data_IF_135896274330
#
_entry.id   IF_135896274330
#
_cell.length_a   1.000
_cell.length_b   1.000
_cell.length_c   1.000
_cell.angle_alpha   90.00
_cell.angle_beta   90.00
_cell.angle_gamma   90.00
#
_symmetry.space_group_name_H-M   'P 1'
#
loop_
_entity.id
_entity.type
_entity.pdbx_description
1 polymer ?
#
# COMPACT_ATOMS: atom_id res chain seq x y z
N UNK A 1 5.55 -3.29 -23.99
CA UNK A 1 6.67 -4.11 -25.30
C UNK A 1 7.77 -3.43 -25.03
N UNK A 2 8.58 -4.00 -24.81
CA UNK A 2 10.26 -3.78 -25.16
C UNK A 2 10.36 -3.74 -26.60
N UNK A 3 11.47 -3.13 -27.13
CA UNK A 3 10.88 -3.05 -28.61
C UNK A 3 12.60 -4.10 -29.48
N UNK A 4 13.21 -4.76 -28.22
CA UNK A 4 13.84 -5.71 -28.91
C UNK A 4 13.25 -7.10 -29.22
N UNK A 5 13.56 -7.52 -29.48
CA UNK A 5 13.85 -8.92 -30.31
C UNK A 5 14.94 -10.26 -29.61
N UNK A 6 16.21 -9.45 -29.27
CA UNK A 6 17.04 -10.36 -28.72
C UNK A 6 17.99 -9.36 -27.62
N UNK A 7 18.62 -10.27 -26.74
CA UNK A 7 19.83 -9.63 -25.55
C UNK A 7 20.74 -8.98 -26.62
N UNK A 8 20.78 -9.00 -27.58
CA UNK A 8 22.01 -8.74 -28.47
C UNK A 8 21.70 -7.29 -29.00
N UNK A 9 20.12 -7.52 -29.08
CA UNK A 9 19.47 -6.06 -30.06
C UNK A 9 19.35 -5.05 -29.16
N UNK A 10 19.09 -5.55 -28.19
CA UNK A 10 19.15 -4.59 -26.35
C UNK A 10 20.42 -3.72 -25.76
N UNK A 11 21.00 -4.56 -25.86
CA UNK A 11 22.76 -4.49 -25.82
C UNK A 11 23.44 -3.55 -26.46
N UNK A 12 22.93 -3.16 -27.93
CA UNK A 12 23.05 -2.55 -29.00
C UNK A 12 22.34 -1.38 -28.97
N UNK A 13 21.78 -0.96 -28.89
CA UNK A 13 20.30 -0.37 -28.31
C UNK A 13 20.88 0.75 -27.14
N UNK A 14 20.98 0.22 -26.68
CA UNK A 14 22.42 0.55 -24.82
C UNK A 14 23.46 1.63 -24.68
N UNK A 15 24.44 0.78 -26.01
CA UNK A 15 25.22 0.84 -26.38
C UNK A 15 26.27 0.40 -25.27
N UNK A 16 25.58 -0.60 -24.72
CA UNK A 16 26.45 -1.08 -23.59
C UNK A 16 26.02 -2.75 -23.42
N UNK A 17 26.57 -3.56 -22.53
CA UNK A 17 26.01 -4.79 -22.26
C UNK A 17 25.28 -4.68 -20.95
N UNK A 18 24.33 -6.01 -21.01
CA UNK A 18 23.16 -5.52 -20.03
C UNK A 18 23.94 -5.79 -18.61
N UNK A 19 23.17 -5.06 -17.36
CA UNK A 19 23.71 -5.60 -16.15
C UNK A 19 22.72 -7.12 -16.13
N UNK A 20 23.01 -7.91 -14.66
CA UNK A 20 22.17 -9.18 -14.72
C UNK A 20 20.58 -8.22 -14.46
N UNK A 21 20.27 -7.60 -13.80
CA UNK A 21 18.94 -7.21 -13.78
C UNK A 21 18.80 -6.57 -14.68
N UNK A 22 19.01 -6.30 -15.47
CA UNK A 22 18.23 -5.95 -17.25
C UNK A 22 18.01 -6.87 -18.02
N UNK A 23 18.57 -7.92 -17.80
CA UNK A 23 18.94 -9.11 -18.14
C UNK A 23 17.69 -10.12 -17.51
N UNK A 24 17.24 -10.00 -16.33
CA UNK A 24 16.56 -11.38 -15.69
C UNK A 24 15.25 -9.95 -16.24
N UNK A 25 14.96 -8.32 -16.05
CA UNK A 25 13.88 -7.84 -16.33
C UNK A 25 13.69 -8.11 -17.97
N UNK A 26 14.21 -8.03 -19.11
CA UNK A 26 14.39 -8.37 -20.34
C UNK A 26 13.92 -9.60 -20.28
N UNK A 27 14.23 -10.64 -20.19
CA UNK A 27 13.78 -12.37 -20.26
C UNK A 27 12.33 -12.56 -19.50
N UNK A 28 11.93 -11.96 -18.61
CA UNK A 28 10.67 -11.90 -18.11
C UNK A 28 9.56 -10.84 -18.95
N UNK A 29 10.17 -9.24 -19.12
CA UNK A 29 8.90 -8.23 -19.58
C UNK A 29 8.75 -8.19 -21.47
N UNK A 30 9.66 -9.11 -22.19
CA UNK A 30 9.81 -8.89 -23.50
C UNK A 30 8.79 -9.29 -24.15
N UNK A 31 8.55 -10.58 -24.10
CA UNK A 31 7.33 -10.78 -24.82
C UNK A 31 5.75 -10.78 -23.86
N UNK A 32 5.72 -9.37 -22.90
CA UNK A 32 4.54 -9.06 -22.07
C UNK A 32 3.96 -7.59 -22.24
N UNK A 33 2.62 -7.53 -22.49
CA UNK A 33 2.45 -5.89 -22.82
C UNK A 33 2.75 -5.22 -21.76
N UNK A 34 2.29 -4.14 -21.74
CA UNK A 34 2.59 -2.81 -20.49
C UNK A 34 1.64 -3.19 -19.39
N UNK A 35 0.49 -3.13 -20.26
CA UNK A 35 -0.99 -3.47 -19.56
C UNK A 35 -0.90 -4.88 -18.40
N UNK A 36 -0.50 -5.71 -19.36
CA UNK A 36 0.52 -7.30 -18.44
C UNK A 36 1.46 -7.11 -17.21
N UNK A 37 2.00 -6.57 -17.45
CA UNK A 37 3.06 -5.92 -16.03
C UNK A 37 2.36 -5.01 -15.12
N UNK A 38 1.50 -3.99 -15.97
CA UNK A 38 0.30 -3.21 -14.85
C UNK A 38 0.06 -4.09 -13.94
N UNK A 39 -0.61 -5.41 -14.52
CA UNK A 39 -1.90 -6.07 -13.77
C UNK A 39 -1.12 -6.59 -12.64
N UNK A 40 0.02 -6.84 -12.53
CA UNK A 40 0.49 -7.29 -11.52
C UNK A 40 0.64 -6.79 -9.95
N UNK A 41 0.07 -5.37 -10.32
CA UNK A 41 -0.55 -4.72 -9.12
C UNK A 41 -1.60 -5.47 -8.13
N UNK A 42 -2.59 -6.20 -8.87
CA UNK A 42 -3.79 -6.94 -8.47
C UNK A 42 -2.95 -7.94 -7.31
N UNK A 43 -2.13 -8.79 -8.43
CA UNK A 43 -1.10 -9.83 -7.34
C UNK A 43 -1.15 -9.63 -6.39
N UNK A 44 0.14 -8.26 -6.52
CA UNK A 44 0.87 -7.39 -5.09
C UNK A 44 -0.38 -7.63 -3.89
N UNK A 45 -1.49 -6.26 -4.46
CA UNK A 45 -2.22 -6.43 -3.59
C UNK A 45 -3.20 -7.20 -3.13
N UNK A 46 -3.35 -8.34 -3.86
CA UNK A 46 -3.51 -9.82 -2.97
C UNK A 46 -2.78 -10.41 -1.42
N UNK A 47 -1.64 -10.62 -2.62
CA UNK A 47 -0.44 -11.35 -1.82
C UNK A 47 0.17 -10.63 -0.47
N UNK A 48 0.50 -9.48 -1.04
CA UNK A 48 0.46 -8.75 0.35
C UNK A 48 -0.35 -8.85 1.60
N UNK A 49 -1.58 -8.08 1.05
CA UNK A 49 -2.39 -8.21 2.02
C UNK A 49 -2.91 -9.57 3.04
N UNK A 50 -2.77 -10.86 2.18
CA UNK A 50 -2.78 -12.16 2.59
C UNK A 50 -1.97 -12.42 3.40
N UNK A 51 -0.48 -12.19 2.88
CA UNK A 51 0.69 -12.84 3.46
C UNK A 51 1.18 -12.04 4.98
N UNK A 52 1.32 -10.48 4.65
CA UNK A 52 2.03 -9.61 5.61
C UNK A 52 1.26 -9.79 6.92
N UNK A 53 0.15 -10.06 7.30
CA UNK A 53 -0.74 -9.73 8.47
C UNK A 53 -0.86 -11.30 9.63
N UNK A 54 0.12 -12.42 8.20
CA UNK A 54 -0.17 -13.43 9.09
C UNK A 54 0.87 -14.29 10.08
N UNK A 55 2.36 -13.50 10.05
CA UNK A 55 3.11 -13.38 11.28
C UNK A 55 2.69 -12.83 12.30
N UNK A 56 1.98 -11.84 12.44
CA UNK A 56 1.19 -11.36 13.83
C UNK A 56 -0.31 -12.23 14.19
N UNK A 57 -0.65 -12.62 13.27
CA UNK A 57 -1.90 -13.50 13.43
C UNK A 57 -1.68 -14.86 13.70
N UNK A 58 -0.17 -15.57 13.37
CA UNK A 58 0.55 -16.69 14.42
C UNK A 58 0.85 -16.74 15.51
N UNK A 59 1.41 -15.43 15.47
CA UNK A 59 1.89 -15.07 17.07
C UNK A 59 0.94 -14.59 18.22
N UNK A 60 -0.96 -14.71 17.69
CA UNK A 60 -1.55 -14.20 18.57
C UNK A 60 -2.13 -15.68 18.53
N UNK A 61 -2.37 -16.67 17.88
CA UNK A 61 -3.37 -18.14 17.48
C UNK A 61 -1.94 -19.24 18.76
N UNK A 62 -0.45 -19.26 18.41
CA UNK A 62 0.63 -20.00 19.21
C UNK A 62 1.09 -19.30 20.17
N UNK A 63 1.07 -18.23 20.40
CA UNK A 63 1.94 -17.57 21.90
C UNK A 63 1.13 -17.38 22.88
N UNK A 64 1.55 -17.97 24.38
CA UNK A 64 0.92 -17.57 25.57
C UNK A 64 0.49 -15.82 25.69
N UNK A 65 -0.79 -15.65 26.33
CA UNK A 65 -1.49 -14.66 26.26
C UNK A 65 -0.14 -13.55 27.03
N UNK A 66 0.18 -13.82 27.75
CA UNK A 66 1.32 -12.98 29.03
C UNK A 66 2.36 -12.92 27.82
N UNK A 67 2.99 -13.54 26.94
CA UNK A 67 3.81 -12.97 26.15
C UNK A 67 3.62 -12.45 24.63
N UNK A 68 2.15 -12.33 24.15
CA UNK A 68 2.44 -11.64 23.04
C UNK A 68 1.40 -10.15 23.48
N UNK A 69 0.65 -9.91 24.95
CA UNK A 69 0.13 -9.14 25.69
C UNK A 69 1.38 -7.71 25.87
N UNK A 70 2.78 -8.59 26.02
CA UNK A 70 4.03 -7.13 25.80
C UNK A 70 4.49 -6.50 24.52
N UNK A 71 3.60 -7.04 23.66
CA UNK A 71 3.86 -5.96 22.46
C UNK A 71 3.01 -5.09 21.75
N UNK A 72 1.57 -5.90 22.16
CA UNK A 72 0.46 -4.95 22.08
C UNK A 72 0.04 -3.31 22.76
N UNK A 73 -0.36 -2.64 22.04
CA UNK A 73 -0.57 -1.43 22.29
C UNK A 73 -1.61 -1.59 23.10
N UNK A 74 -2.87 -2.07 22.96
CA UNK A 74 -3.96 -2.22 23.44
C UNK A 74 -4.12 -3.85 23.76
N UNK A 75 -3.79 -4.24 24.85
CA UNK A 75 -3.38 -6.09 25.27
C UNK A 75 -4.73 -6.10 26.03
N UNK A 76 -5.91 -5.26 26.25
CA UNK A 76 -7.06 -5.38 27.14
C UNK A 76 -8.13 -6.36 26.20
N UNK A 77 -7.88 -5.58 24.87
CA UNK A 77 -8.87 -5.68 23.73
C UNK A 77 -8.70 -7.08 23.01
N UNK A 78 -9.63 -7.60 21.97
CA UNK A 78 -9.37 -8.99 21.74
C UNK A 78 -10.63 -8.75 20.91
N UNK A 79 -10.16 -9.64 19.28
CA UNK A 79 -11.20 -10.17 18.32
C UNK A 79 -11.21 -11.52 18.38
N UNK A 80 -12.75 -12.30 18.40
CA UNK A 80 -12.86 -13.87 18.02
C UNK A 80 -12.22 -13.84 16.22
N UNK A 81 -12.00 -15.25 16.43
CA UNK A 81 -11.51 -15.44 15.44
C UNK A 81 -12.32 -15.60 14.10
N UNK A 82 -13.39 -15.58 14.78
CA UNK A 82 -14.59 -15.77 13.64
C UNK A 82 -14.49 -14.15 12.38
N UNK A 83 -14.70 -13.32 13.82
CA UNK A 83 -14.67 -11.55 13.15
C UNK A 83 -13.00 -11.53 12.21
N UNK A 84 -12.13 -12.01 12.41
CA UNK A 84 -11.09 -11.97 12.13
C UNK A 84 -11.33 -12.87 10.20
N UNK A 85 -11.88 -13.38 10.62
CA UNK A 85 -11.82 -14.04 9.21
C UNK A 85 -12.78 -13.70 8.61
N UNK A 86 -14.20 -12.77 9.09
CA UNK A 86 -15.22 -12.05 8.50
C UNK A 86 -14.11 -10.60 7.61
N UNK A 87 -13.78 -10.44 8.28
CA UNK A 87 -12.83 -9.45 8.35
C UNK A 87 -12.01 -9.32 7.09
N UNK A 88 -11.20 -10.50 6.88
CA UNK A 88 -10.62 -10.68 5.63
C UNK A 88 -11.33 -10.93 4.73
N UNK A 89 -11.84 -11.72 4.70
CA UNK A 89 -13.19 -12.07 3.47
C UNK A 89 -13.90 -10.92 2.78
N UNK A 90 -14.34 -10.13 3.99
CA UNK A 90 -15.03 -8.34 3.25
C UNK A 90 -14.08 -8.21 2.81
N UNK A 91 -13.30 -7.94 2.98
CA UNK A 91 -11.63 -7.05 2.49
C UNK A 91 -11.49 -7.68 1.38
N UNK A 92 -11.05 -8.78 0.99
CA UNK A 92 -10.93 -9.74 -0.52
C UNK A 92 -12.32 -9.39 -0.87
N UNK A 93 -13.31 -9.56 -0.83
CA UNK A 93 -14.25 -9.05 -1.63
C UNK A 93 -14.44 -7.65 -2.13
N UNK A 94 -14.37 -6.88 -1.63
CA UNK A 94 -13.91 -5.54 -1.71
C UNK A 94 -12.94 -4.96 -2.27
N UNK A 95 -11.74 -6.15 -2.66
CA UNK A 95 -10.45 -5.94 -3.58
C UNK A 95 -11.09 -6.47 -4.99
N UNK A 96 -11.84 -7.60 -4.72
CA UNK A 96 -12.09 -8.53 -5.74
C UNK A 96 -13.28 -7.57 -7.01
N UNK A 97 -14.23 -6.76 -6.02
CA UNK A 97 -15.20 -6.13 -6.38
C UNK A 97 -14.97 -4.65 -6.89
N UNK A 98 -14.01 -4.08 -6.05
CA UNK A 98 -14.11 -2.74 -6.54
C UNK A 98 -12.44 -2.43 -6.72
N UNK A 99 -11.40 -2.49 -5.95
CA UNK A 99 -10.15 -2.29 -6.72
C UNK A 99 -9.35 -2.94 -7.37
N UNK A 100 -10.03 -4.33 -7.90
CA UNK A 100 -9.65 -4.72 -8.92
C UNK A 100 -10.00 -4.94 -10.21
N UNK A 101 -11.11 -4.08 -10.00
CA UNK A 101 -11.81 -3.76 -11.40
C UNK A 101 -11.24 -2.10 -11.70
N UNK A 102 -11.33 -1.49 -10.81
CA UNK A 102 -10.30 -0.04 -10.69
C UNK A 102 -8.86 -0.17 -11.41
N UNK A 103 -8.14 -1.11 -10.64
CA UNK A 103 -6.76 -1.26 -11.29
C UNK A 103 -7.06 -1.61 -12.69
N UNK A 104 -7.63 -2.61 -13.03
CA UNK A 104 -8.01 -2.98 -14.82
C UNK A 104 -8.13 -2.02 -15.76
N UNK A 105 -9.18 -1.32 -15.55
CA UNK A 105 -9.31 0.26 -16.13
C UNK A 105 -9.13 1.27 -16.11
N UNK A 106 -8.34 1.48 -15.28
CA UNK A 106 -7.22 2.66 -14.60
C UNK A 106 -5.60 2.61 -15.56
N UNK A 107 -5.69 1.64 -16.54
CA UNK A 107 -4.05 1.51 -16.89
C UNK A 107 -3.95 2.81 -18.30
N UNK A 108 -4.93 3.28 -18.83
CA UNK A 108 -4.84 4.39 -19.77
C UNK A 108 -4.22 5.58 -18.98
N UNK A 109 -4.60 5.65 -17.82
CA UNK A 109 -4.40 6.93 -16.71
C UNK A 109 -2.62 6.51 -16.53
N UNK A 110 -2.12 4.85 -16.24
CA UNK A 110 -1.14 4.93 -15.62
C UNK A 110 -0.18 5.27 -17.15
N UNK A 111 -0.47 5.11 -17.92
CA UNK A 111 0.07 5.40 -19.67
C UNK A 111 0.29 6.68 -19.67
N UNK A 112 -0.64 7.36 -19.63
CA UNK A 112 -0.47 8.91 -19.46
C UNK A 112 0.23 9.79 -18.60
N UNK A 113 0.33 9.24 -17.35
CA UNK A 113 1.23 9.71 -16.46
C UNK A 113 2.67 9.55 -16.93
N UNK A 114 2.84 8.14 -17.45
CA UNK A 114 4.47 8.00 -18.27
C UNK A 114 5.03 7.09 -17.08
N UNK A 115 4.47 6.47 -16.83
CA UNK A 115 5.12 5.23 -15.62
C UNK A 115 5.60 4.35 -17.10
N UNK A 116 7.07 4.05 -16.94
CA UNK A 116 7.96 3.26 -17.70
C UNK A 116 8.26 2.08 -17.83
N UNK A 117 7.74 1.11 -18.67
CA UNK A 117 8.56 -0.24 -18.85
C UNK A 117 9.69 -0.49 -19.38
N UNK A 118 10.45 1.02 -19.79
CA UNK A 118 11.95 0.58 -20.41
C UNK A 118 12.72 -0.29 -19.85
N UNK A 119 13.43 -0.80 -20.85
CA UNK A 119 14.85 -1.62 -20.29
C UNK A 119 15.97 -1.40 -19.51
N UNK A 120 16.30 0.10 -19.47
CA UNK A 120 16.75 0.44 -18.51
C UNK A 120 16.19 0.70 -17.23
N UNK A 121 16.96 0.07 -16.66
CA UNK A 121 16.33 -0.05 -14.63
C UNK A 121 16.38 1.52 -14.08
N UNK A 122 15.80 1.55 -13.23
CA UNK A 122 15.94 2.84 -12.38
C UNK A 122 17.33 2.70 -11.42
N UNK A 123 17.62 3.29 -11.19
CA UNK A 123 19.10 3.71 -10.35
C UNK A 123 18.53 3.33 -8.88
N UNK A 124 18.96 2.51 -7.59
CA UNK A 124 18.72 3.01 -6.32
C UNK A 124 18.71 4.08 -5.72
N UNK A 125 19.05 5.39 -6.08
CA UNK A 125 18.90 6.93 -5.86
C UNK A 125 17.97 7.04 -6.14
N UNK A 126 17.63 6.92 -7.75
CA UNK A 126 16.14 7.19 -8.18
C UNK A 126 15.00 6.80 -7.30
N UNK A 127 14.90 5.07 -7.36
CA UNK A 127 13.79 4.76 -6.60
C UNK A 127 13.68 5.15 -5.52
N UNK A 128 14.78 5.25 -4.34
CA UNK A 128 14.84 5.79 -2.76
C UNK A 128 14.00 7.39 -3.30
N UNK A 129 14.38 8.48 -3.69
CA UNK A 129 13.86 9.33 -3.83
C UNK A 129 12.02 9.81 -4.93
N UNK A 130 11.96 8.96 -5.41
CA UNK A 130 10.84 8.43 -5.94
C UNK A 130 9.89 8.00 -4.52
N UNK A 131 10.20 6.99 -4.01
CA UNK A 131 9.49 6.69 -2.75
C UNK A 131 9.67 7.43 -1.28
N UNK A 132 10.35 8.31 -1.25
CA UNK A 132 10.54 9.32 -0.49
C UNK A 132 9.40 10.60 -1.00
N UNK A 133 9.55 10.83 -2.67
CA UNK A 133 8.09 11.60 -2.87
C UNK A 133 6.76 11.27 -2.16
N UNK A 134 6.55 10.03 -2.53
CA UNK A 134 5.30 8.86 -2.72
C UNK A 134 5.16 9.40 -1.16
N UNK A 135 5.74 8.54 -0.29
CA UNK A 135 5.43 8.89 0.81
C UNK A 135 5.14 9.75 1.83
N UNK A 136 5.58 11.13 1.33
CA UNK A 136 5.17 12.36 1.62
C UNK A 136 4.20 13.13 1.24
N UNK A 137 3.29 12.67 -0.02
CA UNK A 137 2.37 12.85 -0.96
C UNK A 137 1.25 12.31 -0.43
N UNK A 138 1.46 11.04 0.01
CA UNK A 138 0.32 10.03 0.07
C UNK A 138 0.20 10.46 1.81
N UNK A 139 0.80 10.56 2.86
CA UNK A 139 1.13 10.35 4.03
C UNK A 139 0.10 12.09 4.55
N UNK A 140 0.61 13.02 3.66
CA UNK A 140 0.38 13.99 3.75
C UNK A 140 -1.42 14.60 3.06
N UNK A 141 -1.70 13.55 1.82
CA UNK A 141 -3.02 14.10 1.65
C UNK A 141 -4.34 13.05 1.91
N UNK A 142 -3.43 11.99 2.55
CA UNK A 142 -4.07 11.03 3.32
C UNK A 142 -4.47 11.52 4.61
N UNK A 143 -3.83 12.40 5.58
CA UNK A 143 -4.14 12.61 7.01
C UNK A 143 -5.20 14.03 6.56
N UNK A 144 -5.35 14.66 5.40
CA UNK A 144 -6.52 15.16 5.41
C UNK A 144 -7.62 15.44 5.16
N UNK A 145 -7.81 13.84 3.76
CA UNK A 145 -8.74 13.84 3.71
C UNK A 145 -10.05 12.33 4.75
N UNK A 146 -8.60 11.68 5.35
CA UNK A 146 -9.22 11.21 6.57
C UNK A 146 -9.39 11.88 7.72
N UNK A 147 -9.05 12.95 8.19
CA UNK A 147 -9.53 13.98 8.75
C UNK A 147 -10.63 14.69 8.17
N UNK A 148 -11.41 15.25 7.03
CA UNK A 148 -12.91 14.96 6.17
C UNK A 148 -13.50 14.03 6.64
N UNK A 149 -12.86 12.64 6.56
CA UNK A 149 -13.81 11.98 6.83
C UNK A 149 -14.49 11.44 8.51
N UNK A 150 -13.69 11.88 9.16
CA UNK A 150 -14.25 12.60 10.87
C UNK A 150 -15.05 13.68 10.94
N UNK A 151 -15.42 14.50 10.04
CA UNK A 151 -16.58 15.08 10.09
C UNK A 151 -17.71 14.08 9.80
N UNK A 152 -18.59 15.06 10.51
CA UNK A 152 -20.25 14.18 11.36
C UNK A 152 -20.50 13.63 9.62
N UNK A 153 -21.15 14.41 8.71
CA UNK A 153 -21.50 13.55 7.29
C UNK A 153 -20.92 12.80 6.94
N UNK A 154 -19.59 12.56 6.87
CA UNK A 154 -18.04 11.73 6.20
C UNK A 154 -18.06 10.56 7.22
N UNK A 155 -18.44 11.02 8.49
CA UNK A 155 -18.21 9.70 9.68
C UNK A 155 -19.72 8.75 9.78
N UNK A 156 -20.77 9.21 9.42
CA UNK A 156 -21.72 8.75 9.97
C UNK A 156 -22.27 8.26 8.26
N UNK A 157 -21.73 8.32 7.13
CA UNK A 157 -22.12 7.97 5.76
C UNK A 157 -20.75 6.81 5.47
N UNK A 158 -19.79 7.54 5.86
CA UNK A 158 -18.46 6.76 4.93
C UNK A 158 -17.35 5.92 6.08
N UNK A 159 -16.95 6.50 6.53
CA UNK A 159 -15.98 6.07 7.92
C UNK A 159 -16.48 5.45 8.90
N UNK A 160 -17.77 5.35 9.28
CA UNK A 160 -18.17 4.91 10.38
C UNK A 160 -17.66 2.64 10.44
N UNK A 161 -17.75 2.78 8.79
CA UNK A 161 -17.72 1.09 8.79
C UNK A 161 -15.95 0.82 8.92
N UNK A 162 -15.02 1.83 8.74
CA UNK A 162 -13.73 1.55 9.19
C UNK A 162 -13.18 1.34 10.67
N UNK A 163 -14.27 2.24 11.59
CA UNK A 163 -14.29 2.21 13.02
C UNK A 163 -14.76 0.83 13.40
N UNK A 164 -15.36 -0.20 12.68
CA UNK A 164 -16.69 -1.16 13.23
C UNK A 164 -15.35 -2.22 13.79
N UNK A 165 -14.11 -2.37 13.84
CA UNK A 165 -13.42 -2.75 13.89
C UNK A 165 -12.63 -1.74 15.33
N UNK A 166 -12.76 -1.96 16.69
CA UNK A 166 -12.44 -1.25 17.74
C UNK A 166 -11.32 -1.93 18.23
N UNK A 167 -10.51 -2.97 17.85
CA UNK A 167 -9.36 -3.21 18.29
C UNK A 167 -8.44 -4.02 17.26
N UNK A 168 -7.34 -3.06 17.36
CA UNK A 168 -6.35 -3.16 15.82
C UNK A 168 -6.01 -4.81 15.76
N UNK A 169 -6.33 -4.80 14.08
CA UNK A 169 -5.93 -5.88 12.93
C UNK A 169 -5.57 -5.53 12.26
N UNK A 170 -3.98 -6.46 11.75
CA UNK A 170 -3.74 -6.09 10.07
C UNK A 170 -4.35 -5.72 9.26
N UNK A 171 -5.23 -6.87 9.44
CA UNK A 171 -6.74 -7.52 8.09
C UNK A 171 -7.68 -6.24 8.00
N UNK A 172 -7.55 -5.47 9.28
CA UNK A 172 -8.90 -4.37 9.29
C UNK A 172 -8.65 -3.10 8.48
N UNK A 173 -6.93 -3.14 8.12
CA UNK A 173 -6.39 -1.86 7.37
C UNK A 173 -6.99 -1.24 6.11
N UNK A 174 -7.22 -1.83 5.12
CA UNK A 174 -8.26 -1.28 4.05
C UNK A 174 -9.78 -2.44 4.30
N UNK A 175 -10.55 -2.75 5.89
CA UNK A 175 -11.71 -2.37 5.98
C UNK A 175 -12.67 -1.39 6.33
N UNK A 176 -12.96 -1.02 4.76
CA UNK A 176 -13.91 0.55 4.93
C UNK A 176 -15.36 0.03 3.83
N UNK A 177 -15.95 1.16 4.29
CA UNK A 177 -17.04 1.35 2.90
C UNK A 177 -16.12 2.23 1.61
N UNK A 178 -16.82 1.22 0.16
CA UNK A 178 -15.60 0.87 -0.56
C UNK A 178 -15.74 2.35 -1.36
N UNK A 179 -16.60 3.65 -0.90
CA UNK A 179 -16.15 4.53 -1.26
C UNK A 179 -15.20 5.83 -0.56
N UNK A 180 -14.73 5.19 0.29
CA UNK A 180 -13.34 5.84 1.61
C UNK A 180 -12.37 5.19 1.02
N UNK A 181 -12.29 3.60 0.58
CA UNK A 181 -11.07 3.27 -0.46
C UNK A 181 -10.95 4.48 -1.66
N UNK A 182 -11.51 4.16 -2.32
CA UNK A 182 -11.71 5.05 -3.50
C UNK A 182 -10.80 6.38 -3.45
N UNK A 183 -11.51 6.76 -2.19
CA UNK A 183 -10.91 8.39 -2.34
C UNK A 183 -9.90 8.38 -1.17
N UNK A 184 -9.25 7.29 -0.38
CA UNK A 184 -8.20 7.31 0.45
C UNK A 184 -7.22 6.90 -0.41
N UNK A 185 -7.79 6.41 -1.70
CA UNK A 185 -6.43 5.79 -2.52
C UNK A 185 -6.11 6.83 -3.60
N UNK A 186 -6.61 7.38 -3.57
CA UNK A 186 -6.20 9.49 -4.42
C UNK A 186 -4.36 9.45 -3.53
N UNK A 187 -4.41 10.00 -2.96
CA UNK A 187 -2.95 10.09 -2.71
C UNK A 187 -2.09 9.07 -2.82
N UNK A 188 -2.35 7.77 -3.05
CA UNK A 188 -1.29 6.71 -2.76
C UNK A 188 -1.18 7.06 -5.14
N UNK A 189 -2.03 7.26 -5.62
CA UNK A 189 -1.56 8.04 -7.20
C UNK A 189 -0.86 9.53 -7.29
N UNK A 190 -0.93 10.52 -6.61
CA UNK A 190 -0.33 11.56 -6.58
C UNK A 190 1.34 11.60 -6.45
N UNK A 191 1.82 10.95 -6.10
CA UNK A 191 3.15 10.75 -6.27
C UNK A 191 3.85 9.67 -7.42
N UNK A 192 3.17 8.89 -7.80
CA UNK A 192 3.51 8.49 -9.05
C UNK A 192 2.70 9.26 -10.43
N UNK A 193 2.07 10.11 -10.16
CA UNK A 193 1.55 11.04 -11.17
C UNK A 193 2.35 12.59 -10.87
N UNK A 194 2.86 12.75 -10.25
CA UNK A 194 4.06 13.84 -9.94
C UNK A 194 5.52 13.62 -10.42
N UNK A 195 5.72 12.41 -10.33
CA UNK A 195 7.15 11.92 -10.60
C UNK A 195 7.25 10.38 -11.27
N UNK A 196 6.85 10.14 -12.22
CA UNK A 196 6.40 9.03 -12.64
C UNK A 196 8.28 8.17 -12.73
N UNK A 197 7.60 7.29 -12.27
CA UNK A 197 9.02 6.24 -12.42
C UNK A 197 8.85 5.08 -12.94
N UNK A 198 10.05 4.03 -12.62
CA UNK A 198 9.98 2.59 -13.64
C UNK A 198 8.56 1.68 -13.11
N UNK A 199 8.35 0.59 -13.86
CA UNK A 199 6.78 -0.13 -13.44
C UNK A 199 7.52 -0.48 -12.22
N UNK A 200 8.92 -1.16 -11.95
CA UNK A 200 9.60 -1.67 -10.60
C UNK A 200 9.55 -1.03 -9.58
N UNK A 201 9.59 0.47 -9.87
CA UNK A 201 9.64 1.58 -8.78
C UNK A 201 8.02 1.57 -8.24
N UNK A 202 7.06 1.88 -8.99
CA UNK A 202 5.72 1.49 -8.60
C UNK A 202 5.12 -0.14 -8.08
N UNK A 203 5.86 -0.86 -8.67
CA UNK A 203 5.20 -1.94 -7.92
C UNK A 203 5.63 -2.08 -6.10
N UNK A 204 6.92 -1.84 -6.58
CA UNK A 204 7.57 -1.63 -5.06
C UNK A 204 6.98 -0.35 -4.02
N UNK A 205 6.34 0.60 -4.83
CA UNK A 205 5.33 1.71 -3.85
C UNK A 205 3.97 0.90 -3.38
N UNK A 206 3.34 -0.13 -4.51
CA UNK A 206 2.01 -0.66 -3.99
C UNK A 206 2.48 -2.03 -2.94
N UNK A 207 3.77 -2.17 -2.98
CA UNK A 207 3.90 -3.48 -2.08
C UNK A 207 3.65 -2.53 -0.75
N UNK A 208 4.80 -1.77 -0.37
CA UNK A 208 5.91 -0.92 0.81
C UNK A 208 4.23 0.07 1.39
N UNK A 209 3.09 0.99 0.42
CA UNK A 209 1.95 1.55 0.83
C UNK A 209 1.26 0.11 1.81
N UNK A 210 1.34 -0.72 1.04
CA UNK A 210 0.47 -1.66 1.87
C UNK A 210 1.03 -2.20 3.00
N UNK A 211 2.08 -2.89 2.85
CA UNK A 211 3.09 -2.72 4.48
C UNK A 211 2.71 -2.18 5.39
N UNK A 212 2.99 -0.75 5.23
CA UNK A 212 2.84 0.19 6.00
C UNK A 212 1.03 0.46 6.67
N UNK A 213 0.27 0.41 5.87
CA UNK A 213 -1.11 0.60 6.15
C UNK A 213 -0.99 -0.67 7.23
N UNK A 214 -1.03 -2.39 6.72
CA UNK A 214 -1.32 -3.39 7.60
C UNK A 214 -0.51 -3.14 8.96
N UNK A 215 0.70 -2.40 9.02
CA UNK A 215 1.66 -2.02 10.41
C UNK A 215 0.97 -1.46 11.12
N UNK A 216 0.47 -0.31 10.62
CA UNK A 216 0.22 0.90 11.22
C UNK A 216 -1.54 0.47 12.01
N UNK A 217 -2.18 -0.35 11.75
CA UNK A 217 -3.13 -1.46 11.93
C UNK A 217 -3.31 -2.60 12.60
N UNK A 218 -2.07 -3.03 12.85
CA UNK A 218 -1.42 -4.40 13.56
C UNK A 218 -1.61 -4.16 14.92
N UNK A 219 -1.69 -2.86 16.07
CA UNK A 219 -1.67 -2.99 16.62
C UNK A 219 -0.57 -3.48 18.16
N UNK A 220 0.35 -2.96 17.28
CA UNK A 220 1.57 -4.00 17.71
C UNK A 220 2.85 -2.60 17.70
N UNK A 221 3.69 -2.67 18.84
CA UNK A 221 4.47 -1.74 19.46
C UNK A 221 5.60 -1.94 18.58
N UNK A 222 5.72 -2.99 17.88
CA UNK A 222 6.91 -3.40 17.36
C UNK A 222 6.48 -4.90 16.05
N UNK A 223 5.77 -4.11 15.07
CA UNK A 223 5.75 -5.23 14.12
C UNK A 223 6.54 -4.71 13.20
N UNK A 224 7.54 -6.45 13.07
CA UNK A 224 8.10 -6.83 11.28
C UNK A 224 8.84 -5.92 10.79
N UNK A 225 10.03 -5.36 11.49
CA UNK A 225 11.05 -4.79 11.39
C UNK A 225 11.46 -3.98 9.72
N UNK A 226 10.46 -3.03 9.46
CA UNK A 226 10.84 -2.45 7.96
C UNK A 226 10.81 -1.05 8.29
N UNK A 227 9.92 -0.21 9.66
CA UNK A 227 9.17 1.02 9.07
C UNK A 227 9.02 1.67 10.43
N UNK A 228 9.52 0.97 11.86
CA UNK A 228 8.76 1.31 12.63
C UNK A 228 9.33 2.70 13.49
N UNK A 229 10.58 2.76 13.18
CA UNK A 229 11.70 3.83 13.43
C UNK A 229 12.25 5.16 12.38
N UNK A 230 11.55 4.82 11.39
CA UNK A 230 11.93 5.65 10.29
C UNK A 230 10.50 7.01 9.54
N UNK A 231 9.83 5.86 9.30
CA UNK A 231 8.50 6.55 8.53
C UNK A 231 7.31 6.99 9.80
N UNK A 232 7.01 5.66 10.94
CA UNK A 232 6.06 6.13 11.68
C UNK A 232 6.35 7.57 12.59
N UNK A 233 7.61 7.69 13.14
CA UNK A 233 8.23 9.07 13.13
C UNK A 233 8.20 10.32 12.24
N UNK A 234 8.33 10.17 10.66
CA UNK A 234 7.32 10.86 10.49
C UNK A 234 5.98 10.94 10.09
N UNK A 235 5.52 10.45 10.13
CA UNK A 235 3.46 10.18 10.49
C UNK A 235 3.47 10.92 11.76
N UNK A 236 3.86 10.80 12.92
CA UNK A 236 3.66 10.92 14.23
C UNK A 236 4.02 12.63 14.66
N UNK A 237 5.25 12.59 14.12
CA UNK A 237 6.13 13.90 14.71
C UNK A 237 5.34 15.06 13.77
N UNK A 238 5.33 15.12 12.51
CA UNK A 238 4.74 16.47 11.86
C UNK A 238 3.23 16.34 11.86
N UNK A 239 2.32 15.66 11.92
CA UNK A 239 0.70 16.04 11.36
C UNK A 239 -0.06 15.73 12.93
N UNK A 240 0.71 15.13 13.66
CA UNK A 240 0.30 14.88 15.33
C UNK A 240 -1.21 14.10 15.25
N UNK A 241 -0.83 12.62 14.59
CA UNK A 241 -1.64 11.41 14.73
C UNK A 241 -2.15 10.95 16.25
N UNK A 242 -1.51 11.67 17.12
CA UNK A 242 -1.37 11.28 18.88
C UNK A 242 -2.21 12.65 19.05
N UNK A 243 -2.70 13.59 18.65
CA UNK A 243 -3.42 14.60 19.25
C UNK A 243 -5.19 13.90 19.23
N UNK A 244 -5.36 14.16 20.03
CA UNK A 244 -7.30 14.02 19.59
C UNK A 244 -8.11 14.71 18.45
N UNK A 245 -8.48 14.25 17.73
CA UNK A 245 -8.96 15.12 16.61
C UNK A 245 -10.39 15.55 17.54
N UNK A 246 -9.74 16.94 17.58
CA UNK A 246 -10.95 17.58 17.79
C UNK A 246 -11.87 17.98 16.61
N UNK A 247 -13.24 18.00 17.09
CA UNK A 247 -14.35 17.79 16.24
C UNK A 247 -14.35 19.44 15.71
N UNK A 248 -13.89 20.48 16.11
CA UNK A 248 -13.87 21.92 15.90
C UNK A 248 -13.55 21.79 14.67
N UNK A 249 -12.64 21.52 13.88
CA UNK A 249 -12.94 21.92 12.70
C UNK A 249 -13.78 21.57 11.86
N UNK A 250 -14.97 20.70 12.16
CA UNK A 250 -16.25 20.13 11.73
C UNK A 250 -17.17 20.99 11.94
N UNK A 251 -17.49 21.81 12.72
CA UNK A 251 -18.48 22.39 13.33
C UNK A 251 -19.28 23.91 12.85
N UNK A 252 -19.25 23.62 11.91
CA UNK A 252 -20.11 24.99 10.76
C UNK A 252 -21.12 24.36 10.20
#
# INVERSE_FOLDING_TARGET
MLAYQSLQEAELSLGRELTYAETIWFNYSANKSDYFLFCHNIIFLFFVFSLVPLPVLLMELKMSKKNVDKFKIQPKVRIPKADMFRCYKDVMMMFFFVVGPLQLVSYPVIKFVGIRTSLALPSGWEMFMQLLVYFVLEDYGNYWIHRLFHCKWGYDKIHRVHHEFTAPIGFAAPYAHWAEVLVLGIPSFLGPAIVPGHMITFWLWIILRQIEAIETHSGYAYSLALFHHSLSSFSSILLGQLLPIEFSVCNG
#
